data_IF_486469270909
#
_entry.id   IF_486469270909
#
_cell.length_a   1.000
_cell.length_b   1.000
_cell.length_c   1.000
_cell.angle_alpha   90.00
_cell.angle_beta   90.00
_cell.angle_gamma   90.00
#
_symmetry.space_group_name_H-M   'P 1'
#
loop_
_entity.id
_entity.type
_entity.pdbx_description
1 polymer ?
#
# COMPACT_ATOMS: atom_id res chain seq x y z
N UNK A 1 6.72 -12.84 2.89
CA UNK A 1 5.44 -12.25 2.63
C UNK A 1 5.34 -11.18 1.94
N UNK A 2 3.48 -11.29 1.02
CA UNK A 2 3.52 -10.67 0.11
C UNK A 2 3.36 -9.59 0.25
N UNK A 3 4.18 -7.77 0.07
CA UNK A 3 4.01 -6.32 0.29
C UNK A 3 2.59 -6.13 -0.07
N UNK A 4 2.05 -6.83 -1.18
CA UNK A 4 0.75 -6.42 -1.64
C UNK A 4 -0.25 -7.04 -0.66
N UNK A 5 -0.17 -8.09 -0.13
CA UNK A 5 -1.45 -8.47 1.17
C UNK A 5 -1.40 -8.18 1.89
N UNK A 6 0.09 -7.52 2.66
CA UNK A 6 -0.37 -6.79 3.83
C UNK A 6 -0.79 -5.04 3.97
N UNK A 7 -0.67 -4.92 2.18
CA UNK A 7 -1.34 -2.85 2.25
C UNK A 7 -2.74 -3.13 1.96
N UNK A 8 -2.77 -4.77 1.37
CA UNK A 8 -4.53 -4.91 1.34
C UNK A 8 -4.97 -5.16 2.81
N UNK A 9 -4.66 -5.73 3.85
CA UNK A 9 -4.85 -5.91 4.95
C UNK A 9 -5.25 -4.92 5.79
N UNK A 10 -4.28 -3.78 5.93
CA UNK A 10 -4.31 -2.55 6.60
C UNK A 10 -4.85 -1.59 5.64
N UNK A 11 -5.16 -1.89 4.28
CA UNK A 11 -6.11 -1.00 3.82
C UNK A 11 -7.65 -1.21 4.31
N UNK A 12 -8.08 -2.43 4.27
CA UNK A 12 -9.19 -3.15 4.62
C UNK A 12 -9.34 -2.92 6.08
N UNK A 13 -8.35 -2.86 7.05
CA UNK A 13 -8.79 -2.57 8.45
C UNK A 13 -8.99 -1.18 8.54
N UNK A 14 -8.19 -0.11 8.10
CA UNK A 14 -8.40 1.13 8.22
C UNK A 14 -10.06 1.69 6.92
N UNK A 15 -10.07 1.27 6.24
CA UNK A 15 -11.50 1.25 5.91
C UNK A 15 -12.93 0.85 7.03
N UNK A 16 -12.11 -0.16 7.73
CA UNK A 16 -13.42 -0.66 8.42
C UNK A 16 -13.52 -0.08 10.00
N UNK A 17 -12.66 0.38 9.80
CA UNK A 17 -12.33 1.56 11.38
C UNK A 17 -12.85 2.76 11.58
N UNK A 18 -12.29 3.22 10.56
CA UNK A 18 -12.17 4.84 10.03
C UNK A 18 -13.66 4.94 9.18
N UNK A 19 -13.88 3.92 8.32
CA UNK A 19 -14.95 4.37 7.06
C UNK A 19 -14.57 5.10 5.91
N UNK A 20 -12.95 5.48 5.76
CA UNK A 20 -12.75 6.56 5.07
C UNK A 20 -11.71 5.57 4.14
N UNK A 21 -11.05 6.00 3.04
CA UNK A 21 -10.55 5.88 2.46
C UNK A 21 -9.27 6.32 2.08
N UNK A 22 -7.55 5.70 2.96
CA UNK A 22 -6.47 6.52 3.27
C UNK A 22 -6.36 7.25 1.10
N UNK A 23 -5.48 8.44 1.42
CA UNK A 23 -4.95 9.31 0.36
C UNK A 23 -4.25 8.73 -0.47
N UNK A 24 -3.24 7.98 0.52
CA UNK A 24 -1.87 7.75 -0.17
C UNK A 24 -1.35 6.65 0.43
N UNK A 25 -0.60 5.72 -0.19
CA UNK A 25 0.53 4.59 0.74
C UNK A 25 2.30 5.69 0.27
N UNK A 26 3.09 5.03 1.28
CA UNK A 26 4.52 5.83 1.25
C UNK A 26 4.98 4.59 1.22
N UNK A 27 6.11 4.20 0.43
CA UNK A 27 6.91 3.39 0.35
C UNK A 27 8.41 3.63 -0.03
N UNK A 28 9.13 2.75 0.66
CA UNK A 28 10.69 3.09 0.28
C UNK A 28 11.23 2.47 -1.31
N UNK A 29 11.89 2.94 -1.70
CA UNK A 29 12.38 2.59 -3.41
C UNK A 29 12.44 1.24 -3.46
N UNK A 30 13.35 0.30 -2.35
CA UNK A 30 13.32 -0.26 -2.06
C UNK A 30 12.10 -1.57 -2.22
N UNK A 31 10.69 -1.35 -1.37
CA UNK A 31 10.04 -1.76 -1.34
C UNK A 31 9.22 -1.35 -2.25
N UNK A 32 9.13 -0.66 -3.04
CA UNK A 32 8.26 -0.54 -4.62
C UNK A 32 8.79 -1.10 -5.13
N UNK A 33 9.85 -1.74 -5.09
CA UNK A 33 10.79 -2.63 -6.07
C UNK A 33 10.06 -3.73 -6.13
N UNK A 34 9.92 -4.20 -4.45
CA UNK A 34 9.25 -5.79 -4.29
C UNK A 34 7.86 -5.64 -4.54
N UNK A 35 6.92 -4.32 -4.40
CA UNK A 35 5.67 -4.00 -4.72
C UNK A 35 5.39 -5.01 -6.11
N UNK A 36 6.32 -3.96 -7.00
CA UNK A 36 6.20 -4.14 -8.32
C UNK A 36 6.58 -5.46 -8.90
N UNK A 37 7.47 -6.61 -8.36
CA UNK A 37 7.46 -7.20 -8.77
C UNK A 37 5.64 -8.46 -8.43
N UNK A 38 5.83 -8.48 -6.96
CA UNK A 38 4.79 -9.04 -6.54
C UNK A 38 3.63 -8.61 -7.65
N UNK A 39 3.25 -7.61 -7.89
CA UNK A 39 2.49 -6.54 -8.69
C UNK A 39 2.23 -7.47 -10.12
N UNK A 40 3.61 -7.55 -10.86
CA UNK A 40 3.58 -8.15 -12.21
C UNK A 40 3.33 -9.64 -11.98
N UNK A 41 3.76 -10.07 -11.02
CA UNK A 41 3.07 -12.01 -10.69
C UNK A 41 1.48 -11.56 -10.82
N UNK A 42 0.71 -10.79 -9.55
CA UNK A 42 -0.55 -10.36 -9.98
C UNK A 42 -1.13 -10.40 -11.38
N UNK A 43 -0.36 -9.05 -12.00
CA UNK A 43 -1.51 -8.97 -13.32
C UNK A 43 -1.18 -9.80 -14.46
N UNK A 44 -0.45 -11.17 -14.30
CA UNK A 44 -0.22 -12.24 -15.02
C UNK A 44 -1.76 -13.15 -15.03
N UNK A 45 -2.26 -13.15 -13.72
CA UNK A 45 -3.52 -13.44 -13.39
C UNK A 45 -4.81 -12.46 -13.23
N UNK A 46 -4.54 -11.47 -13.20
CA UNK A 46 -6.07 -10.20 -13.86
C UNK A 46 -5.76 -10.35 -15.13
N UNK A 47 -6.66 -9.97 -15.70
CA UNK A 47 -7.12 -9.44 -17.00
C UNK A 47 -6.96 -7.63 -16.88
N UNK A 48 -7.75 -7.13 -15.82
CA UNK A 48 -7.80 -5.84 -15.84
C UNK A 48 -6.41 -5.27 -15.49
N UNK A 49 -6.44 -4.12 -16.17
CA UNK A 49 -5.59 -3.08 -16.05
C UNK A 49 -5.15 -2.38 -14.94
N UNK A 50 -4.62 -3.22 -13.64
CA UNK A 50 -4.26 -2.52 -12.15
C UNK A 50 -3.05 -1.22 -12.93
N UNK A 51 -3.29 -0.58 -12.19
CA UNK A 51 -2.08 0.90 -12.19
C UNK A 51 -0.65 0.35 -11.02
N UNK A 52 0.32 0.20 -11.90
CA UNK A 52 1.16 -0.17 -10.53
C UNK A 52 1.63 0.96 -9.93
N UNK A 53 1.12 1.97 -10.12
CA UNK A 53 1.33 3.55 -9.52
C UNK A 53 0.46 3.78 -8.23
N UNK A 54 -1.10 2.79 -8.37
CA UNK A 54 -2.07 3.09 -7.32
C UNK A 54 -1.93 1.07 -6.87
N UNK A 55 -2.43 1.43 -5.61
CA UNK A 55 -2.46 -0.12 -4.68
C UNK A 55 -4.27 -0.12 -4.71
N UNK A 56 -5.34 -0.55 -4.92
CA UNK A 56 -6.80 -0.73 -5.17
C UNK A 56 -7.36 0.97 -4.85
N UNK A 57 -6.86 1.61 -5.95
CA UNK A 57 -6.94 3.27 -6.41
C UNK A 57 -6.85 3.96 -5.46
N UNK A 58 -5.83 3.76 -4.53
CA UNK A 58 -4.77 4.70 -3.38
C UNK A 58 -3.37 5.06 -4.66
N UNK A 59 -3.24 5.85 -4.42
CA UNK A 59 -1.94 6.14 -5.56
C UNK A 59 -0.76 6.10 -4.40
N UNK A 60 0.27 5.34 -4.41
CA UNK A 60 1.30 5.17 -3.99
C UNK A 60 2.63 5.79 -4.19
N UNK A 61 3.11 6.98 -3.00
CA UNK A 61 4.17 7.97 -3.07
C UNK A 61 5.32 6.86 -2.96
N UNK A 62 6.36 7.13 -3.17
CA UNK A 62 7.99 7.10 -2.77
C UNK A 62 8.40 7.81 -1.80
N UNK A 63 9.05 7.22 -0.93
CA UNK A 63 9.77 8.09 0.28
C UNK A 63 10.68 7.87 0.59
N UNK A 64 12.25 7.80 0.82
CA UNK A 64 12.85 7.38 1.88
C UNK A 64 12.42 7.62 3.20
N UNK A 65 12.27 8.71 3.76
CA UNK A 65 12.25 9.16 4.66
C UNK A 65 11.14 8.90 5.84
N UNK A 66 10.04 8.49 5.18
CA UNK A 66 8.69 7.80 6.00
C UNK A 66 7.99 6.56 5.20
N UNK A 67 8.82 5.55 5.25
CA UNK A 67 8.43 4.49 4.10
C UNK A 67 7.53 3.30 4.98
N UNK A 68 6.56 2.76 4.38
CA UNK A 68 5.76 2.29 4.87
C UNK A 68 4.78 2.83 5.77
N UNK A 69 4.15 4.01 5.46
CA UNK A 69 2.92 4.47 6.12
C UNK A 69 1.86 4.65 4.87
N UNK A 70 0.74 4.28 5.49
CA UNK A 70 -0.58 4.74 5.18
C UNK A 70 -1.03 5.89 5.53
N UNK A 71 -1.20 7.05 4.40
CA UNK A 71 -1.90 8.48 5.08
C UNK A 71 -3.57 8.68 5.00
N UNK A 72 -3.85 8.73 5.48
CA UNK A 72 -5.50 8.46 5.94
C UNK A 72 -5.87 9.77 5.50
N UNK A 73 -7.11 9.94 4.94
CA UNK A 73 -8.19 11.18 4.46
C UNK A 73 -7.77 12.42 5.51
N UNK A 74 -7.40 11.95 6.63
CA UNK A 74 -7.62 13.10 7.79
C UNK A 74 -5.87 13.66 7.74
N UNK A 75 -4.99 12.98 7.24
CA UNK A 75 -3.36 13.69 6.90
C UNK A 75 -3.20 12.52 8.28
N UNK A 76 -3.68 11.60 8.81
CA UNK A 76 -3.43 10.36 9.68
C UNK A 76 -2.18 9.38 8.90
N UNK A 77 -0.81 9.28 9.78
CA UNK A 77 -0.22 8.06 9.31
C UNK A 77 -0.50 7.20 9.94
N UNK A 78 -0.50 5.92 9.54
CA UNK A 78 -0.81 5.01 9.88
C UNK A 78 0.47 3.49 9.40
N UNK A 79 1.14 3.31 9.75
CA UNK A 79 2.67 2.69 10.00
C UNK A 79 1.73 0.99 9.01
N UNK A 80 2.26 0.47 7.97
CA UNK A 80 1.79 -0.52 7.46
C UNK A 80 3.05 -1.74 8.10
N UNK A 81 4.15 -1.13 8.58
CA UNK A 81 5.18 -2.35 9.28
C UNK A 81 4.10 -1.62 11.12
N UNK A 82 3.74 -3.21 11.24
CA UNK A 82 3.75 -3.66 13.31
C UNK A 82 4.82 -3.47 13.33
N UNK A 83 5.02 -2.46 14.93
CA UNK A 83 6.36 -2.80 15.30
C UNK A 83 6.02 -3.96 16.12
N UNK A 84 5.84 -4.92 15.58
CA UNK A 84 6.30 -6.26 16.09
C UNK A 84 7.37 -6.77 16.48
N UNK A 85 7.89 -6.77 18.37
CA UNK A 85 8.83 -6.73 18.77
C UNK A 85 9.43 -7.74 18.56
#
# INVERSE_FOLDING_TARGET
MFLYMRMTEMFSDHLSTTGAYPEKFILSTGLHRQYLRDWVRMRQLVTTRIDPTNHMGVPIEISDITPNVMVAADGAEVSLVSPEA
#
